data_IF_551383450424
#
_entry.id   IF_551383450424
#
_cell.length_a   1.000
_cell.length_b   1.000
_cell.length_c   1.000
_cell.angle_alpha   90.00
_cell.angle_beta   90.00
_cell.angle_gamma   90.00
#
_symmetry.space_group_name_H-M   'P 1'
#
loop_
_entity.id
_entity.type
_entity.pdbx_description
1 polymer ?
#
# COMPACT_ATOMS: atom_id res chain seq x y z
N UNK A 1 6.38 12.24 -18.68
CA UNK A 1 7.11 12.71 -17.59
C UNK A 1 7.54 11.89 -16.68
N UNK A 2 8.63 11.41 -15.90
CA UNK A 2 9.52 10.76 -15.65
C UNK A 2 8.80 10.27 -14.03
N UNK A 3 8.65 11.21 -13.54
CA UNK A 3 8.32 11.97 -12.19
C UNK A 3 6.66 11.58 -11.60
N UNK A 4 5.66 12.00 -12.13
CA UNK A 4 4.81 11.21 -12.44
C UNK A 4 4.11 9.45 -12.69
N UNK A 5 5.00 9.09 -13.50
CA UNK A 5 5.34 7.51 -13.48
C UNK A 5 6.05 6.71 -12.27
N UNK A 6 7.20 7.63 -12.12
CA UNK A 6 7.67 6.96 -10.83
C UNK A 6 6.84 7.14 -9.46
N UNK A 7 5.80 7.86 -9.30
CA UNK A 7 5.02 8.06 -8.08
C UNK A 7 3.81 6.75 -8.28
N UNK A 8 3.39 6.67 -9.64
CA UNK A 8 2.41 5.41 -10.09
C UNK A 8 3.33 4.37 -9.76
N UNK A 9 4.50 3.91 -10.01
CA UNK A 9 5.24 2.98 -10.17
C UNK A 9 5.52 2.23 -8.66
N UNK A 10 6.30 3.35 -8.01
CA UNK A 10 6.83 2.83 -6.63
C UNK A 10 5.88 3.00 -5.42
N UNK A 11 4.46 3.67 -5.58
CA UNK A 11 3.80 3.22 -4.53
C UNK A 11 3.58 3.47 -2.92
N UNK A 12 4.94 4.31 -3.08
CA UNK A 12 5.37 4.81 -1.63
C UNK A 12 5.97 6.35 -1.84
N UNK A 13 5.88 7.14 -2.83
CA UNK A 13 6.08 8.79 -3.20
C UNK A 13 4.96 9.16 -3.60
N UNK A 14 4.32 10.30 -2.79
CA UNK A 14 2.83 10.89 -3.19
C UNK A 14 3.11 11.65 -4.12
N UNK A 15 2.27 11.48 -5.26
CA UNK A 15 2.21 12.32 -6.65
C UNK A 15 1.90 13.46 -6.48
N UNK A 16 1.03 14.10 -5.61
CA UNK A 16 1.46 15.67 -5.48
C UNK A 16 2.36 16.44 -3.93
N UNK A 17 3.06 15.62 -3.21
CA UNK A 17 3.64 16.45 -2.30
C UNK A 17 5.41 15.69 -3.02
N UNK A 18 5.59 14.96 -3.83
CA UNK A 18 6.94 14.22 -3.79
C UNK A 18 7.56 13.44 -2.14
N UNK A 19 6.69 13.37 -1.65
CA UNK A 19 7.51 13.08 -0.32
C UNK A 19 7.30 11.76 -0.34
N UNK A 20 7.53 10.82 0.40
CA UNK A 20 8.09 9.58 0.88
C UNK A 20 6.67 9.20 1.56
N UNK A 21 5.53 8.56 1.70
CA UNK A 21 4.77 7.94 1.98
C UNK A 21 4.96 6.49 2.63
N UNK A 22 3.97 6.28 3.90
CA UNK A 22 3.42 4.95 4.14
C UNK A 22 2.93 4.30 3.46
N UNK A 23 2.90 2.90 3.01
CA UNK A 23 1.54 2.85 1.70
C UNK A 23 -0.07 2.30 2.71
N UNK A 24 -0.76 2.60 2.03
CA UNK A 24 -2.06 2.45 3.04
C UNK A 24 -2.43 1.00 3.79
N UNK A 25 -1.28 -0.03 3.30
CA UNK A 25 -1.19 -1.43 3.69
C UNK A 25 -0.25 -0.88 4.72
N UNK A 26 0.32 -0.22 5.23
CA UNK A 26 1.56 -0.37 6.43
C UNK A 26 2.54 -0.75 5.61
N UNK A 27 3.75 -0.47 5.93
CA UNK A 27 4.85 -0.47 5.59
C UNK A 27 5.75 -2.08 6.73
N UNK A 28 5.74 -2.57 7.43
CA UNK A 28 5.86 -3.62 8.30
C UNK A 28 5.86 -5.02 7.32
N UNK A 29 6.35 -6.19 8.05
CA UNK A 29 6.30 -7.64 7.54
C UNK A 29 5.48 -7.79 7.23
N UNK A 30 4.82 -8.29 6.24
CA UNK A 30 3.44 -8.83 6.21
C UNK A 30 2.14 -8.51 6.15
N UNK A 31 2.47 -6.90 6.11
CA UNK A 31 1.23 -5.94 6.26
C UNK A 31 -0.07 -5.96 5.38
N UNK A 32 0.13 -6.21 3.99
CA UNK A 32 -0.78 -6.52 3.46
C UNK A 32 -1.76 -8.26 3.52
N UNK A 33 -0.91 -9.16 3.51
CA UNK A 33 -1.76 -10.51 4.63
C UNK A 33 -2.32 -10.17 5.39
N UNK A 34 -1.73 -9.75 6.90
CA UNK A 34 -2.07 -9.65 7.88
C UNK A 34 -2.93 -8.77 8.27
N UNK A 35 -3.71 -7.55 7.45
CA UNK A 35 -4.10 -6.42 7.64
C UNK A 35 -5.66 -6.38 6.92
N UNK A 36 -5.23 -7.13 5.45
CA UNK A 36 -6.39 -7.19 4.33
C UNK A 36 -6.60 -8.62 4.15
N UNK A 37 -6.00 -9.28 3.43
CA UNK A 37 -6.23 -10.73 3.30
C UNK A 37 -7.35 -11.40 4.68
N UNK A 38 -6.85 -11.26 5.85
CA UNK A 38 -6.69 -12.28 7.37
C UNK A 38 -8.12 -11.77 7.24
N UNK A 39 -8.61 -10.54 7.50
CA UNK A 39 -10.11 -10.20 8.00
C UNK A 39 -11.18 -10.51 6.94
N UNK A 40 -10.91 -10.25 5.34
CA UNK A 40 -11.95 -11.14 4.57
C UNK A 40 -11.63 -12.48 4.73
N UNK A 41 -10.77 -13.35 4.79
CA UNK A 41 -10.96 -14.57 4.82
C UNK A 41 -11.55 -14.87 6.38
N UNK A 42 -11.43 -14.60 7.03
CA UNK A 42 -12.16 -14.72 8.79
C UNK A 42 -13.56 -14.34 8.05
N UNK A 43 -14.12 -13.32 7.96
CA UNK A 43 -15.54 -12.91 7.31
C UNK A 43 -16.41 -13.98 6.51
N UNK A 44 -15.51 -14.55 5.25
CA UNK A 44 -16.20 -15.43 4.54
C UNK A 44 -16.26 -16.62 4.93
N UNK A 45 -15.43 -17.00 6.27
CA UNK A 45 -15.51 -18.41 7.30
C UNK A 45 -16.81 -18.40 7.81
N UNK A 46 -17.20 -17.19 8.17
CA UNK A 46 -18.68 -17.22 9.08
C UNK A 46 -19.61 -17.92 8.09
#
# INVERSE_FOLDING_TARGET
MAFELYGMLAGNVSPMTGETIKPACGGEEEAFPKKVVTPIYETIAQ
#
